data_IF_801718108895
#
_entry.id   IF_801718108895
#
_cell.length_a   1.000
_cell.length_b   1.000
_cell.length_c   1.000
_cell.angle_alpha   90.00
_cell.angle_beta   90.00
_cell.angle_gamma   90.00
#
_symmetry.space_group_name_H-M   'P 1'
#
loop_
_entity.id
_entity.type
_entity.pdbx_description
1 polymer ?
#
# COMPACT_ATOMS: atom_id res chain seq x y z
N UNK A 1 25.10 -22.06 2.19
CA UNK A 1 24.27 -21.76 1.26
C UNK A 1 23.54 -20.98 1.74
N UNK A 2 24.27 -19.24 1.63
CA UNK A 2 23.21 -18.69 1.28
C UNK A 2 22.05 -18.46 0.47
N UNK A 3 20.82 -18.71 0.87
CA UNK A 3 19.68 -18.60 0.45
C UNK A 3 19.08 -16.77 0.24
N UNK A 4 20.19 -16.09 -0.78
CA UNK A 4 19.61 -14.99 -1.36
C UNK A 4 17.56 -14.59 -0.85
N UNK A 5 17.23 -14.59 -0.13
CA UNK A 5 16.14 -14.06 0.15
C UNK A 5 15.49 -13.09 -1.30
N UNK A 6 15.20 -13.02 -2.75
CA UNK A 6 14.89 -11.83 -3.69
C UNK A 6 13.45 -11.48 -3.03
N UNK A 7 14.07 -10.13 -2.52
CA UNK A 7 12.63 -9.58 -1.61
C UNK A 7 12.21 -8.92 -3.12
N UNK A 8 10.51 -9.38 -3.12
CA UNK A 8 9.68 -8.72 -4.41
C UNK A 8 9.51 -7.09 -4.19
N UNK A 9 10.06 -6.11 -4.53
CA UNK A 9 9.57 -5.17 -4.04
C UNK A 9 8.13 -4.86 -4.24
N UNK A 10 7.08 -4.55 -3.36
CA UNK A 10 6.14 -4.31 -3.59
C UNK A 10 5.82 -2.99 -3.25
N UNK A 11 4.87 -2.41 -4.37
CA UNK A 11 4.59 -0.92 -4.19
C UNK A 11 3.55 -0.64 -4.15
N UNK A 12 2.60 0.93 -3.72
CA UNK A 12 1.05 0.82 -3.62
C UNK A 12 1.15 2.75 -3.82
N UNK A 13 0.32 2.81 -4.97
CA UNK A 13 -0.27 4.38 -4.87
C UNK A 13 -1.35 4.32 -3.73
N UNK A 14 -1.11 5.90 -3.41
CA UNK A 14 -2.18 6.23 -2.32
C UNK A 14 -2.56 7.15 -2.83
N UNK A 15 -4.08 7.50 -2.97
CA UNK A 15 -4.91 8.53 -3.25
C UNK A 15 -6.33 9.08 -2.08
N UNK A 16 -6.15 10.10 -2.40
CA UNK A 16 -7.16 10.81 -0.96
C UNK A 16 -8.45 11.55 -2.28
N UNK A 17 -9.64 11.08 -2.05
CA UNK A 17 -10.77 11.86 -2.40
C UNK A 17 -10.80 13.15 -2.30
N UNK A 18 -10.99 13.81 -3.42
CA UNK A 18 -11.14 15.44 -3.35
C UNK A 18 -9.80 16.09 -2.81
N UNK A 19 -8.75 15.36 -2.53
CA UNK A 19 -7.46 16.22 -2.58
C UNK A 19 -6.14 15.51 -3.52
N UNK A 20 -6.37 14.25 -3.96
CA UNK A 20 -5.65 14.00 -4.66
C UNK A 20 -4.74 13.18 -4.23
N UNK A 21 -3.70 12.55 -5.14
CA UNK A 21 -2.18 11.78 -5.03
C UNK A 21 -1.49 11.78 -3.66
N UNK A 22 -1.48 11.22 -2.92
CA UNK A 22 -0.97 10.99 -1.19
C UNK A 22 0.59 10.82 -1.66
N UNK A 23 0.67 9.32 -2.09
CA UNK A 23 2.09 8.43 -2.71
C UNK A 23 1.68 7.79 -3.83
N UNK A 24 2.85 7.77 -4.55
CA UNK A 24 3.11 7.47 -5.89
C UNK A 24 4.53 6.38 -5.74
N UNK A 25 4.16 4.98 -5.30
CA UNK A 25 5.20 3.86 -5.63
C UNK A 25 5.81 3.64 -4.04
N UNK A 26 4.80 4.06 -3.11
CA UNK A 26 5.07 4.06 -1.71
C UNK A 26 5.66 2.19 -1.37
N UNK A 27 6.83 2.08 -1.02
CA UNK A 27 7.24 0.66 -0.58
C UNK A 27 6.38 0.36 0.45
N UNK A 28 6.17 -1.42 0.36
CA UNK A 28 5.22 -1.83 1.41
C UNK A 28 6.22 -3.05 1.65
N UNK A 29 6.09 -3.97 2.74
CA UNK A 29 6.79 -5.54 2.93
C UNK A 29 5.41 -6.35 2.51
N UNK A 30 4.60 -6.38 2.64
CA UNK A 30 3.34 -7.31 1.84
C UNK A 30 2.19 -6.34 1.71
N UNK A 31 1.48 -6.50 0.78
CA UNK A 31 -0.14 -6.16 0.16
C UNK A 31 -0.89 -7.45 -0.50
N UNK A 32 -1.27 -7.59 -0.12
CA UNK A 32 -3.03 -8.43 -0.39
C UNK A 32 -4.41 -7.83 -0.81
N UNK A 33 -5.27 -8.53 -0.96
CA UNK A 33 -6.81 -8.03 -0.70
C UNK A 33 -7.59 -7.75 0.66
N UNK A 34 -6.47 -7.81 1.32
CA UNK A 34 -7.15 -7.64 3.10
C UNK A 34 -6.34 -6.03 3.65
N UNK A 35 -5.21 -5.99 2.55
CA UNK A 35 -4.96 -4.73 3.23
C UNK A 35 -3.25 -4.59 2.95
N UNK A 36 -2.51 -3.60 3.49
CA UNK A 36 -0.99 -4.11 3.60
C UNK A 36 -0.05 -3.72 4.75
N UNK A 37 1.18 -3.40 4.62
CA UNK A 37 1.86 -3.56 5.73
C UNK A 37 2.89 -2.86 5.26
N UNK A 38 3.83 -1.75 6.57
CA UNK A 38 5.31 -1.34 6.59
C UNK A 38 5.83 -1.53 7.78
N UNK A 39 6.87 -2.20 7.78
CA UNK A 39 8.09 -2.68 8.80
C UNK A 39 8.75 -1.40 8.93
N UNK A 40 9.12 -0.76 9.72
CA UNK A 40 9.99 0.45 9.86
C UNK A 40 11.16 0.15 11.11
N UNK A 41 11.56 -1.43 11.07
CA UNK A 41 12.44 -1.66 11.57
C UNK A 41 13.95 -1.41 10.96
N UNK A 42 14.72 -0.84 12.03
CA UNK A 42 16.02 -0.13 10.84
C UNK A 42 15.81 0.78 9.91
N UNK A 43 14.66 1.30 9.96
CA UNK A 43 14.47 2.88 9.19
C UNK A 43 14.48 4.28 10.02
N UNK A 44 14.75 4.94 9.16
CA UNK A 44 14.56 6.47 10.49
C UNK A 44 13.45 7.34 9.83
N UNK A 45 12.30 6.89 9.48
CA UNK A 45 11.53 6.64 8.65
C UNK A 45 10.46 6.44 10.52
N UNK A 46 9.04 6.82 10.62
CA UNK A 46 8.12 5.98 11.68
C UNK A 46 7.03 6.09 11.03
N UNK A 47 6.31 5.03 11.65
CA UNK A 47 4.55 4.90 10.99
C UNK A 47 3.99 6.21 11.12
N UNK A 48 3.62 6.98 12.28
CA UNK A 48 3.27 8.61 12.28
C UNK A 48 3.79 9.02 11.24
N UNK A 49 4.60 9.33 10.72
CA UNK A 49 5.27 10.11 9.51
C UNK A 49 4.56 9.95 7.84
N UNK A 50 3.66 8.77 7.99
CA UNK A 50 2.96 8.22 6.73
C UNK A 50 1.58 8.77 7.21
N UNK A 51 1.03 9.71 6.11
CA UNK A 51 0.01 10.14 6.21
C UNK A 51 -0.73 9.58 5.32
N UNK A 52 -1.47 8.90 5.72
CA UNK A 52 -2.63 7.34 5.27
C UNK A 52 -3.61 7.73 6.16
N UNK A 53 -5.01 7.94 5.78
CA UNK A 53 -6.38 7.49 6.77
C UNK A 53 -7.28 6.50 5.96
N UNK A 54 -8.04 6.22 6.76
CA UNK A 54 -9.26 5.77 6.34
C UNK A 54 -9.94 6.12 5.51
N UNK A 55 -10.53 6.38 4.07
CA UNK A 55 -11.19 6.67 3.18
C UNK A 55 -10.04 7.08 2.09
N UNK A 56 -9.00 6.59 2.50
CA UNK A 56 -8.38 6.81 0.89
C UNK A 56 -8.31 5.71 0.07
N UNK A 57 -8.20 6.01 -1.15
CA UNK A 57 -8.13 4.96 -2.70
C UNK A 57 -6.49 4.41 -2.43
N UNK A 58 -6.40 2.97 -2.30
CA UNK A 58 -5.04 2.10 -2.57
C UNK A 58 -5.03 1.53 -3.69
N UNK A 59 -3.84 1.53 -4.45
CA UNK A 59 -4.16 0.92 -5.50
C UNK A 59 -2.12 -0.11 -6.07
N UNK A 60 -2.57 -1.54 -6.07
CA UNK A 60 -1.18 -1.62 -6.73
C UNK A 60 -1.43 -3.08 -7.39
N UNK A 61 -0.20 -3.48 -8.28
CA UNK A 61 0.09 -4.61 -8.98
C UNK A 61 -0.04 -5.62 -7.76
N UNK A 62 -0.83 -6.66 -8.82
CA UNK A 62 -1.32 -8.14 -8.33
C UNK A 62 -0.75 -8.85 -9.61
N UNK A 63 0.46 -9.38 -10.09
CA UNK A 63 0.73 -10.02 -11.28
C UNK A 63 0.98 -9.09 -12.22
N UNK A 64 0.02 -9.15 -13.18
CA UNK A 64 0.00 -7.94 -14.44
C UNK A 64 -1.17 -7.25 -14.17
N UNK A 65 -2.05 -7.20 -13.39
CA UNK A 65 -3.21 -6.72 -13.01
C UNK A 65 -2.81 -5.68 -12.01
N UNK A 66 -3.92 -4.39 -12.30
CA UNK A 66 -3.61 -3.77 -11.25
C UNK A 66 -5.25 -3.77 -10.24
N UNK A 67 -4.70 -4.25 -9.25
CA UNK A 67 -6.32 -3.89 -8.49
C UNK A 67 -6.24 -2.42 -7.20
N UNK A 68 -7.28 -2.53 -6.65
CA UNK A 68 -7.48 -0.82 -6.29
C UNK A 68 -8.97 -1.36 -5.00
N UNK A 69 -8.59 -0.46 -4.38
CA UNK A 69 -9.45 -0.91 -2.95
C UNK A 69 -9.32 0.45 -2.37
N UNK A 70 -10.13 0.51 -1.15
CA UNK A 70 -10.51 1.25 -0.30
C UNK A 70 -10.01 1.25 1.53
N UNK A 71 -8.99 1.98 1.97
CA UNK A 71 -8.64 1.69 3.21
C UNK A 71 -9.10 2.31 4.61
N UNK A 72 -10.36 1.20 4.84
CA UNK A 72 -11.41 1.38 5.98
C UNK A 72 -10.32 1.79 7.61
N UNK A 73 -9.27 1.08 7.71
CA UNK A 73 -8.53 1.44 8.91
C UNK A 73 -7.33 1.52 8.85
N UNK A 74 -6.16 2.37 9.83
CA UNK A 74 -5.54 2.10 9.72
C UNK A 74 -4.60 2.17 10.92
N UNK A 75 -3.85 1.29 11.55
CA UNK A 75 -3.41 0.97 12.44
C UNK A 75 -1.28 0.86 12.63
N UNK A 76 -1.23 2.00 13.77
CA UNK A 76 -0.10 2.36 13.71
C UNK A 76 0.57 1.51 15.28
N UNK A 77 1.66 0.79 15.14
CA UNK A 77 2.37 0.38 16.50
C UNK A 77 3.66 1.00 16.10
N UNK A 78 4.74 0.75 17.36
CA UNK A 78 5.93 1.31 17.47
C UNK A 78 6.79 1.69 16.12
N UNK A 79 6.94 -0.09 15.58
CA UNK A 79 7.57 0.07 14.05
C UNK A 79 7.01 -0.32 13.12
N UNK A 80 5.20 -0.48 13.07
CA UNK A 80 4.62 -1.20 12.21
C UNK A 80 3.41 -0.29 11.98
N UNK A 81 2.92 -0.53 10.40
CA UNK A 81 1.84 -0.04 9.86
C UNK A 81 1.07 -0.70 9.13
N UNK A 82 0.03 -0.77 9.71
CA UNK A 82 -0.79 -1.80 8.59
C UNK A 82 -1.89 -0.98 8.43
N UNK A 83 -2.36 -1.08 6.85
CA UNK A 83 -3.45 -0.33 7.00
C UNK A 83 -5.19 -2.10 6.02
N UNK A 84 -6.09 -1.51 6.55
CA UNK A 84 -6.66 -2.45 6.14
C UNK A 84 -7.93 -2.51 4.53
N UNK A 85 -7.73 -2.57 3.89
CA UNK A 85 -8.37 -2.66 2.67
C UNK A 85 -10.19 -2.78 2.62
N UNK A 86 -10.94 -2.72 1.77
CA UNK A 86 -12.77 -3.45 1.48
C UNK A 86 -12.79 -2.99 0.01
N UNK A 87 -13.46 -3.16 -0.49
CA UNK A 87 -13.92 -2.54 -1.87
C UNK A 87 -13.08 -3.05 -3.51
N UNK A 88 -12.61 -4.41 -2.83
CA UNK A 88 -11.61 -4.72 -3.90
C UNK A 88 -12.43 -4.74 -5.33
N UNK A 89 -10.93 -4.25 -5.99
CA UNK A 89 -12.19 -4.38 -7.71
C UNK A 89 -10.45 -4.94 -8.17
N UNK A 90 -10.76 -5.86 -8.78
CA UNK A 90 -9.76 -5.74 -9.94
C UNK A 90 -9.50 -5.32 -11.48
N UNK A 91 -8.89 -4.03 -11.71
CA UNK A 91 -8.88 -3.48 -13.01
C UNK A 91 -8.75 -3.62 -14.18
N UNK A 92 -9.71 -3.71 -15.30
CA UNK A 92 -8.99 -4.08 -16.38
C UNK A 92 -7.60 -3.37 -16.79
N UNK A 93 -7.43 -4.18 -17.75
CA UNK A 93 -5.66 -4.41 -18.40
C UNK A 93 -5.54 -2.95 -18.60
N UNK A 94 -6.00 -2.26 -19.07
CA UNK A 94 -6.03 -0.96 -20.41
C UNK A 94 -6.59 0.21 -19.48
N UNK A 95 -7.38 0.01 -17.91
CA UNK A 95 -7.01 1.24 -16.96
C UNK A 95 -6.17 2.30 -16.72
N UNK A 96 -6.60 3.34 -17.46
CA UNK A 96 -5.75 4.24 -17.42
C UNK A 96 -5.81 5.73 -16.55
N UNK A 97 -5.52 6.01 -15.42
CA UNK A 97 -5.81 7.08 -14.81
C UNK A 97 -5.00 8.20 -14.75
N UNK A 98 -5.87 9.59 -15.01
CA UNK A 98 -5.28 10.92 -15.00
C UNK A 98 -4.45 11.35 -13.41
#
# INVERSE_FOLDING_TARGET
MTQTTQTSFRTVDIERPGYGRRYTGLFVDEVNRQGFSIDFTDMYTRPEMIDIQPGDTVRWKDGERLVTGDIVAVQREDNKLHAVTENIVLLPPDAFFS
#
